data_IF_821126311197
#
_entry.id   IF_821126311197
#
_cell.length_a   1.000
_cell.length_b   1.000
_cell.length_c   1.000
_cell.angle_alpha   90.00
_cell.angle_beta   90.00
_cell.angle_gamma   90.00
#
_symmetry.space_group_name_H-M   'P 1'
#
loop_
_entity.id
_entity.type
_entity.pdbx_description
1 polymer ?
#
# COMPACT_ATOMS: atom_id res chain seq x y z
N UNK A 1 80.05 3.42 -17.23
CA UNK A 1 78.97 3.13 -16.41
C UNK A 1 78.81 4.29 -15.54
N UNK A 2 78.72 5.25 -15.94
CA UNK A 2 77.91 6.38 -14.70
C UNK A 2 76.93 6.98 -15.47
N UNK A 3 76.32 6.67 -16.83
CA UNK A 3 75.09 7.16 -17.39
C UNK A 3 73.56 6.24 -16.85
N UNK A 4 74.15 4.85 -16.85
CA UNK A 4 72.94 4.13 -16.00
C UNK A 4 72.06 4.20 -14.87
N UNK A 5 72.37 4.88 -14.36
CA UNK A 5 72.43 5.37 -12.99
C UNK A 5 71.15 6.30 -12.77
N UNK A 6 71.70 7.03 -13.56
CA UNK A 6 70.54 8.63 -14.03
C UNK A 6 69.39 8.34 -14.51
N UNK A 7 69.22 6.96 -15.69
CA UNK A 7 68.02 6.66 -16.23
C UNK A 7 67.07 6.10 -14.89
N UNK A 8 67.42 5.21 -14.17
CA UNK A 8 66.75 4.83 -13.52
C UNK A 8 66.44 5.39 -12.08
N UNK A 9 66.55 6.67 -11.38
CA UNK A 9 66.03 7.63 -10.73
C UNK A 9 65.28 8.45 -11.19
N UNK A 10 65.01 8.60 -12.75
CA UNK A 10 63.73 9.43 -13.29
C UNK A 10 62.57 8.73 -13.48
N UNK A 11 62.44 7.16 -13.87
CA UNK A 11 61.41 6.35 -13.89
C UNK A 11 61.01 6.15 -12.08
N UNK A 12 61.12 6.71 -11.07
CA UNK A 12 60.66 6.59 -10.19
C UNK A 12 60.03 8.05 -9.35
N UNK A 13 59.97 8.95 -10.30
CA UNK A 13 59.11 10.41 -10.04
C UNK A 13 57.95 10.27 -10.87
N UNK A 14 57.54 9.19 -11.09
CA UNK A 14 56.09 9.71 -11.57
C UNK A 14 54.81 10.14 -9.87
N UNK A 15 54.40 10.70 -10.28
CA UNK A 15 53.64 11.24 -9.01
C UNK A 15 52.85 10.41 -8.93
N UNK A 16 52.16 9.66 -7.63
CA UNK A 16 50.88 9.25 -6.96
C UNK A 16 49.78 10.31 -6.99
N UNK A 17 49.51 11.17 -8.07
CA UNK A 17 48.54 11.95 -7.87
C UNK A 17 47.22 11.75 -8.48
N UNK A 18 47.34 10.75 -9.01
CA UNK A 18 45.52 9.58 -9.46
C UNK A 18 44.76 9.31 -8.28
N UNK A 19 44.79 9.01 -6.54
CA UNK A 19 44.89 8.08 -5.93
C UNK A 19 43.47 9.13 -4.88
N UNK A 20 43.68 10.31 -4.87
CA UNK A 20 42.67 11.64 -4.10
C UNK A 20 41.38 11.31 -4.53
N UNK A 21 41.42 11.53 -5.78
CA UNK A 21 40.14 11.70 -7.05
C UNK A 21 39.44 10.59 -6.74
N UNK A 22 39.89 9.67 -7.07
CA UNK A 22 38.95 8.44 -6.86
C UNK A 22 38.47 8.16 -6.06
N UNK A 23 39.02 8.42 -5.01
CA UNK A 23 38.42 8.17 -3.38
C UNK A 23 37.31 9.21 -3.05
N UNK A 24 37.56 10.04 -3.63
CA UNK A 24 36.02 11.36 -3.84
C UNK A 24 35.04 10.46 -3.89
N UNK A 25 35.21 10.38 -5.50
CA UNK A 25 33.98 9.57 -6.23
C UNK A 25 33.84 8.46 -5.45
N UNK A 26 34.25 7.71 -5.32
CA UNK A 26 33.56 5.94 -4.65
C UNK A 26 33.00 6.40 -3.57
N UNK A 27 33.32 7.75 -2.54
CA UNK A 27 33.00 7.92 -1.09
C UNK A 27 31.12 8.73 -1.48
N UNK A 28 31.01 9.30 -2.83
CA UNK A 28 29.42 10.02 -2.95
C UNK A 28 29.13 8.74 -3.66
N UNK A 29 29.41 8.17 -4.74
CA UNK A 29 28.81 6.68 -5.00
C UNK A 29 28.31 5.90 -3.85
N UNK A 30 29.10 5.45 -2.81
CA UNK A 30 28.75 4.52 -1.37
C UNK A 30 27.94 4.92 -0.81
N UNK A 31 27.56 6.54 -0.73
CA UNK A 31 26.40 7.09 -0.42
C UNK A 31 25.27 7.60 -0.66
N UNK A 32 25.37 7.01 -2.28
CA UNK A 32 24.24 7.11 -2.90
C UNK A 32 23.22 5.54 -3.09
N UNK A 33 24.13 4.61 -3.34
CA UNK A 33 24.05 3.08 -3.48
C UNK A 33 23.59 2.99 -1.77
N UNK A 34 23.71 3.59 -0.97
CA UNK A 34 23.67 3.20 0.30
C UNK A 34 22.13 3.92 0.62
N UNK A 35 21.80 4.55 0.32
CA UNK A 35 20.62 5.92 0.07
C UNK A 35 19.40 4.96 -0.38
N UNK A 36 20.17 4.36 -1.62
CA UNK A 36 19.47 3.57 -2.71
C UNK A 36 19.02 2.02 -2.11
N UNK A 37 19.86 1.53 -1.09
CA UNK A 37 19.42 0.20 -0.56
C UNK A 37 18.60 0.32 0.71
N UNK A 38 18.86 1.54 1.46
CA UNK A 38 17.69 1.53 2.87
C UNK A 38 16.47 2.22 2.08
N UNK A 39 16.16 2.60 0.70
CA UNK A 39 14.94 3.19 0.32
C UNK A 39 14.11 1.77 -0.34
N UNK A 40 15.36 0.88 -1.01
CA UNK A 40 14.51 -0.29 -1.49
C UNK A 40 14.48 -1.61 -0.14
N UNK A 41 15.03 -1.49 0.83
CA UNK A 41 14.54 -2.23 2.35
C UNK A 41 13.45 -1.66 3.02
N UNK A 42 13.24 -0.13 2.69
CA UNK A 42 12.15 0.41 3.59
C UNK A 42 10.48 0.47 2.39
N UNK A 43 11.17 0.06 1.47
CA UNK A 43 9.78 -0.40 0.64
C UNK A 43 9.78 -1.78 0.78
N UNK A 44 10.64 -2.53 1.01
CA UNK A 44 10.66 -4.33 0.76
C UNK A 44 10.03 -4.47 1.99
N UNK A 45 10.11 -3.59 3.26
CA UNK A 45 9.11 -4.18 4.72
C UNK A 45 7.98 -3.44 5.05
N UNK A 46 7.82 -2.73 4.23
CA UNK A 46 5.95 -2.16 3.98
C UNK A 46 5.84 -3.47 3.20
N UNK A 47 5.90 -4.23 1.92
CA UNK A 47 5.52 -4.77 1.37
C UNK A 47 5.51 -6.54 2.28
N UNK A 48 6.26 -6.47 3.42
CA UNK A 48 6.12 -7.86 4.17
C UNK A 48 4.96 -7.89 4.64
N UNK A 49 4.56 -7.07 5.14
CA UNK A 49 3.70 -6.90 5.98
C UNK A 49 2.00 -7.40 5.51
N UNK A 50 2.16 -7.09 4.13
CA UNK A 50 0.93 -7.83 3.25
C UNK A 50 0.94 -9.41 2.72
N UNK A 51 -0.03 -9.58 2.83
CA UNK A 51 -0.58 -10.88 2.32
C UNK A 51 -0.38 -10.45 0.62
N UNK A 52 -0.66 -12.08 0.21
CA UNK A 52 -1.04 -12.20 -1.29
C UNK A 52 -2.08 -11.15 -1.98
N UNK A 53 -3.22 -11.05 -1.01
CA UNK A 53 -4.43 -10.17 -1.05
C UNK A 53 -4.27 -8.51 -1.01
N UNK A 54 -3.12 -8.25 -0.38
CA UNK A 54 -2.90 -6.87 0.11
C UNK A 54 -3.32 -6.41 1.36
N UNK A 55 -3.26 -7.50 2.23
CA UNK A 55 -4.05 -7.19 3.67
C UNK A 55 -2.98 -7.38 4.49
N UNK A 56 -2.74 -6.73 5.51
CA UNK A 56 -2.27 -6.48 6.56
C UNK A 56 -2.62 -7.47 7.97
N UNK A 57 -1.93 -8.60 7.87
CA UNK A 57 -2.13 -9.79 8.68
C UNK A 57 -1.85 -9.07 10.02
N UNK A 58 -1.40 -8.22 10.35
CA UNK A 58 -0.65 -7.68 11.30
C UNK A 58 -1.28 -6.61 12.39
N UNK A 59 -2.23 -6.19 11.27
CA UNK A 59 -3.00 -4.64 12.32
C UNK A 59 -3.94 -5.10 13.08
N UNK A 60 -4.00 -4.13 13.94
CA UNK A 60 -4.90 -4.16 14.91
C UNK A 60 -6.33 -4.36 14.78
N UNK A 61 -6.81 -3.86 14.09
CA UNK A 61 -8.43 -4.18 13.18
C UNK A 61 -8.35 -4.37 11.94
N UNK A 62 -9.57 -4.38 11.75
CA UNK A 62 -10.17 -4.98 10.24
C UNK A 62 -9.72 -3.35 9.33
N UNK A 63 -9.90 -2.29 9.33
CA UNK A 63 -9.82 -0.94 9.20
C UNK A 63 -8.50 -0.98 8.50
N UNK A 64 -7.21 -1.16 9.71
CA UNK A 64 -5.98 -0.93 9.54
C UNK A 64 -5.44 -1.94 8.45
N UNK A 65 -6.29 -2.97 8.31
CA UNK A 65 -5.61 -4.75 7.72
C UNK A 65 -6.37 -4.47 6.22
N UNK A 66 -7.45 -3.58 5.58
CA UNK A 66 -7.39 -3.47 4.57
C UNK A 66 -7.32 -2.18 3.76
N UNK A 67 -6.19 -0.90 4.85
CA UNK A 67 -6.49 0.33 4.52
C UNK A 67 -6.13 0.61 3.22
N UNK A 68 -5.05 -0.54 2.19
CA UNK A 68 -5.00 -0.14 0.90
C UNK A 68 -5.96 -0.13 -0.11
N UNK A 69 -6.86 -0.87 0.62
CA UNK A 69 -8.12 -1.08 -0.41
C UNK A 69 -9.04 0.01 -0.68
N UNK A 70 -9.22 0.88 1.00
CA UNK A 70 -10.23 2.28 1.56
C UNK A 70 -9.60 3.20 0.00
N UNK A 71 -8.16 3.19 -0.41
CA UNK A 71 -7.89 4.63 -0.92
C UNK A 71 -7.86 5.60 0.00
N UNK A 72 -8.81 6.54 -0.96
CA UNK A 72 -9.53 7.81 -0.49
C UNK A 72 -10.32 8.16 0.76
N UNK A 73 -10.47 7.26 1.21
CA UNK A 73 -11.69 7.25 2.18
C UNK A 73 -11.00 7.64 3.02
N UNK A 74 -12.20 8.67 3.76
CA UNK A 74 -12.08 9.14 5.05
C UNK A 74 -12.55 8.08 6.15
N UNK A 75 -11.58 7.61 6.80
CA UNK A 75 -11.83 7.23 8.96
C UNK A 75 -11.93 7.99 9.54
N UNK A 76 -13.13 7.88 10.35
CA UNK A 76 -13.21 8.20 11.66
C UNK A 76 -13.62 7.80 12.60
N UNK A 77 -12.62 7.27 13.71
CA UNK A 77 -12.35 6.65 14.75
C UNK A 77 -12.82 4.70 14.06
N UNK A 78 -13.65 4.43 14.04
CA UNK A 78 -14.45 3.03 13.62
C UNK A 78 -15.18 3.12 12.68
N UNK A 79 -15.05 3.95 11.96
CA UNK A 79 -16.35 4.28 10.66
C UNK A 79 -15.56 4.80 9.71
N UNK A 80 -16.34 4.31 8.34
CA UNK A 80 -15.48 4.75 7.14
C UNK A 80 -16.15 5.93 6.17
N UNK A 81 -16.07 6.79 5.69
CA UNK A 81 -17.10 7.55 4.91
C UNK A 81 -16.32 6.95 3.25
N UNK A 82 -16.39 6.29 2.20
CA UNK A 82 -16.48 6.43 1.02
C UNK A 82 -16.81 7.44 0.30
N UNK A 83 -17.61 7.71 -0.01
CA UNK A 83 -18.14 8.55 -0.84
C UNK A 83 -17.86 10.12 -0.07
N UNK A 84 -16.96 11.12 -0.62
CA UNK A 84 -17.06 12.29 0.60
C UNK A 84 -17.46 13.26 -0.45
N UNK A 85 -18.00 12.65 -1.51
CA UNK A 85 -19.28 14.20 -2.39
C UNK A 85 -20.34 14.00 -2.26
N UNK A 86 -20.71 13.28 -1.33
CA UNK A 86 -22.26 12.86 -0.66
C UNK A 86 -22.38 13.37 0.68
N UNK A 87 -21.44 14.13 0.97
CA UNK A 87 -21.02 14.61 2.68
C UNK A 87 -23.02 15.88 2.57
N UNK A 88 -24.19 15.83 3.25
CA UNK A 88 -24.68 16.54 2.91
C UNK A 88 -25.92 16.69 2.36
N UNK A 89 -26.12 15.80 1.32
CA UNK A 89 -27.57 15.27 0.86
C UNK A 89 -28.92 14.20 0.67
N UNK A 90 -28.12 13.43 2.04
CA UNK A 90 -29.35 12.91 2.19
C UNK A 90 -29.44 12.13 3.34
N UNK A 91 -28.39 12.98 4.44
CA UNK A 91 -28.31 12.62 5.83
C UNK A 91 -29.00 13.20 6.89
N UNK A 92 -30.23 13.10 7.19
CA UNK A 92 -30.57 13.56 8.60
C UNK A 92 -29.47 14.14 9.83
N UNK A 93 -28.71 14.41 9.15
CA UNK A 93 -27.63 15.06 10.08
C UNK A 93 -26.60 13.71 10.44
N UNK A 94 -26.42 12.88 10.09
CA UNK A 94 -25.50 12.03 10.27
C UNK A 94 -24.28 11.77 9.01
N UNK A 95 -22.97 11.83 9.24
CA UNK A 95 -22.27 11.43 8.35
C UNK A 95 -22.44 10.15 7.26
N UNK A 96 -21.86 10.11 5.75
CA UNK A 96 -22.44 8.99 5.82
C UNK A 96 -21.61 7.39 5.24
N UNK A 97 -21.49 7.51 6.52
CA UNK A 97 -20.85 5.89 6.41
C UNK A 97 -20.87 4.90 5.94
N UNK A 98 -19.94 4.33 5.29
CA UNK A 98 -20.16 2.99 4.50
C UNK A 98 -20.74 2.15 5.47
N UNK A 99 -21.82 0.93 4.56
CA UNK A 99 -21.84 -0.43 4.82
C UNK A 99 -21.25 -1.73 5.18
N UNK A 100 -20.64 -2.04 5.93
CA UNK A 100 -20.15 -2.90 5.67
C UNK A 100 -20.57 -4.83 5.29
N UNK A 101 -20.27 -5.41 4.57
CA UNK A 101 -20.52 -6.62 3.76
C UNK A 101 -19.48 -7.89 3.73
N UNK A 102 -19.80 -8.96 4.65
CA UNK A 102 -18.92 -9.87 5.07
C UNK A 102 -19.77 -11.34 3.81
N UNK A 103 -19.20 -11.75 3.19
CA UNK A 103 -19.43 -12.69 2.30
C UNK A 103 -21.23 -12.59 2.01
N UNK A 104 -21.60 -11.73 1.73
CA UNK A 104 -22.98 -11.26 1.82
C UNK A 104 -23.87 -10.92 2.48
N UNK A 105 -23.47 -10.73 3.58
CA UNK A 105 -24.06 -10.80 5.11
C UNK A 105 -23.72 -8.77 5.08
N UNK A 106 -24.90 -8.23 5.32
CA UNK A 106 -25.18 -7.13 5.50
C UNK A 106 -24.57 -6.63 7.21
N UNK A 107 -23.84 -6.29 7.80
CA UNK A 107 -23.68 -6.44 9.08
C UNK A 107 -23.79 -4.59 9.98
N UNK A 108 -23.75 -3.47 9.23
CA UNK A 108 -23.96 -2.31 9.46
C UNK A 108 -22.69 -1.49 8.62
N UNK A 109 -23.39 0.00 9.78
CA UNK A 109 -22.23 0.93 9.81
C UNK A 109 -20.62 1.12 10.26
N UNK A 110 -19.89 -0.15 11.26
CA UNK A 110 -19.32 -0.59 11.80
C UNK A 110 -18.20 -1.76 11.09
N UNK A 111 -17.12 -2.17 11.26
CA UNK A 111 -16.35 -2.94 10.60
C UNK A 111 -17.08 -4.01 11.72
N UNK A 112 -16.76 -5.97 11.08
CA UNK A 112 -17.43 -6.77 11.79
C UNK A 112 -16.15 -7.28 12.92
N UNK A 113 -17.08 -7.31 14.15
CA UNK A 113 -16.08 -7.57 15.20
C UNK A 113 -15.78 -9.11 15.19
N UNK A 114 -14.33 -9.41 15.29
CA UNK A 114 -13.84 -10.69 15.36
C UNK A 114 -13.76 -11.23 14.60
N UNK A 115 -13.47 -10.72 13.22
CA UNK A 115 -13.14 -10.63 11.71
C UNK A 115 -11.61 -11.78 12.09
N UNK A 116 -11.53 -12.61 11.34
CA UNK A 116 -9.99 -13.03 11.31
C UNK A 116 -9.29 -12.40 10.21
N UNK A 117 -8.02 -11.72 10.22
CA UNK A 117 -7.91 -11.02 9.32
C UNK A 117 -7.27 -12.08 8.35
N UNK A 118 -6.51 -13.14 8.81
CA UNK A 118 -6.30 -14.29 7.78
C UNK A 118 -6.99 -14.87 6.81
N UNK A 119 -8.58 -14.92 7.08
CA UNK A 119 -9.77 -15.32 6.27
C UNK A 119 -9.76 -14.78 5.25
N UNK A 120 -9.53 -13.30 5.06
CA UNK A 120 -9.46 -11.88 4.28
C UNK A 120 -9.17 -12.31 2.72
N UNK A 121 -9.40 -12.79 1.70
CA UNK A 121 -9.36 -12.84 0.51
C UNK A 121 -9.49 -12.22 -0.64
N UNK A 122 -10.74 -11.09 -0.72
CA UNK A 122 -11.03 -10.29 -1.37
C UNK A 122 -11.67 -8.93 -0.56
N UNK A 123 -10.94 -7.95 -0.43
CA UNK A 123 -11.92 -6.40 -0.56
C UNK A 123 -12.35 -5.80 -1.37
N UNK A 124 -13.69 -5.50 -1.89
CA UNK A 124 -14.31 -4.78 -3.05
C UNK A 124 -14.70 -3.19 -2.13
N UNK A 125 -14.74 -2.28 -2.72
CA UNK A 125 -14.87 -1.06 -2.20
C UNK A 125 -16.29 -0.56 -3.20
N UNK A 126 -17.39 -0.21 -3.41
CA UNK A 126 -18.55 -0.05 -4.06
C UNK A 126 -18.68 1.58 -3.39
N UNK A 127 -18.60 2.59 -4.83
CA UNK A 127 -18.20 3.85 -4.66
C UNK A 127 -19.30 4.48 -5.57
N UNK A 128 -19.39 3.96 -6.45
CA UNK A 128 -20.53 4.09 -7.89
C UNK A 128 -21.95 4.00 -7.06
N UNK A 129 -22.58 5.26 -7.74
CA UNK A 129 -24.42 4.85 -7.55
C UNK A 129 -25.00 3.39 -7.89
N UNK A 130 -24.37 3.54 -9.30
CA UNK A 130 -24.56 2.38 -9.93
C UNK A 130 -24.43 1.10 -9.70
N UNK A 131 -22.94 0.76 -9.02
CA UNK A 131 -22.64 -0.45 -8.48
C UNK A 131 -23.47 -0.67 -7.37
N UNK A 132 -23.65 0.19 -6.54
CA UNK A 132 -24.57 0.32 -5.28
C UNK A 132 -25.79 -0.46 -5.36
N UNK A 133 -26.45 0.39 -6.43
CA UNK A 133 -28.06 0.55 -6.87
C UNK A 133 -28.00 -1.46 -7.22
N UNK A 134 -27.25 -1.77 -8.05
CA UNK A 134 -27.43 -2.92 -8.63
C UNK A 134 -27.64 -3.83 -8.01
N UNK A 135 -26.11 -3.75 -7.16
CA UNK A 135 -25.66 -4.49 -5.73
C UNK A 135 -27.05 -4.90 -4.61
N UNK A 136 -27.31 -3.77 -4.04
CA UNK A 136 -27.75 -3.34 -2.64
C UNK A 136 -28.41 -2.67 -2.31
N UNK A 137 -29.21 -2.13 -3.55
CA UNK A 137 -30.47 -1.25 -3.64
C UNK A 137 -30.23 0.19 -2.80
N UNK A 138 -31.19 0.66 -2.91
CA UNK A 138 -31.08 1.69 -1.72
C UNK A 138 -30.56 1.72 -0.32
N UNK A 139 -30.41 0.33 0.53
CA UNK A 139 -29.61 0.05 1.81
C UNK A 139 -27.91 0.91 1.68
N UNK A 140 -27.03 0.80 0.63
CA UNK A 140 -25.97 0.93 0.37
C UNK A 140 -25.71 2.25 -0.45
N UNK A 141 -26.88 3.14 -0.29
CA UNK A 141 -27.05 4.62 -0.86
C UNK A 141 -25.54 5.54 -0.39
N UNK A 142 -25.07 5.08 0.97
CA UNK A 142 -23.71 5.84 1.51
C UNK A 142 -22.18 4.96 0.88
N UNK A 143 -22.49 3.96 0.54
CA UNK A 143 -20.96 2.94 -0.03
C UNK A 143 -20.97 2.14 0.11
N UNK A 144 -20.28 1.03 0.01
CA UNK A 144 -20.42 -0.74 1.23
C UNK A 144 -19.02 -0.91 0.63
N UNK A 145 -18.36 -1.62 1.81
CA UNK A 145 -16.99 -2.53 1.98
C UNK A 145 -17.24 -3.84 1.95
N UNK A 146 -17.01 -4.50 0.90
CA UNK A 146 -17.62 -6.04 0.54
C UNK A 146 -16.27 -6.48 1.04
N UNK A 147 -16.32 -7.51 2.02
CA UNK A 147 -14.88 -8.46 2.31
C UNK A 147 -15.61 -9.79 1.99
N UNK A 148 -14.72 -10.71 1.04
CA UNK A 148 -14.78 -11.79 0.93
C UNK A 148 -14.33 -12.75 1.91
N UNK A 149 -14.46 -13.84 2.53
CA UNK A 149 -13.63 -14.58 3.24
C UNK A 149 -13.28 -15.86 2.66
N UNK A 150 -14.17 -16.36 1.69
CA UNK A 150 -14.21 -17.44 0.55
C UNK A 150 -14.09 -17.11 -0.61
N UNK A 151 -12.83 -18.21 -1.15
CA UNK A 151 -12.73 -17.83 -2.80
C UNK A 151 -13.89 -18.03 -3.70
N UNK A 152 -15.10 -19.00 -2.85
CA UNK A 152 -16.06 -19.91 -3.51
C UNK A 152 -17.32 -19.10 -4.25
N UNK A 153 -17.20 -18.09 -3.25
CA UNK A 153 -18.73 -17.12 -4.00
C UNK A 153 -18.03 -15.79 -5.40
N UNK A 154 -18.55 -16.75 -6.41
CA UNK A 154 -18.88 -16.02 -7.71
C UNK A 154 -19.26 -14.88 -7.36
N UNK A 155 -18.65 -12.96 -8.03
CA UNK A 155 -19.39 -12.04 -7.41
C UNK A 155 -20.68 -12.21 -8.71
N UNK A 156 -21.90 -11.60 -7.82
CA UNK A 156 -23.02 -12.03 -8.90
C UNK A 156 -23.13 -11.55 -10.33
N UNK A 157 -22.23 -10.48 -10.35
CA UNK A 157 -22.24 -9.60 -11.50
C UNK A 157 -21.91 -10.01 -12.64
N UNK A 158 -20.47 -10.85 -12.49
CA UNK A 158 -19.71 -11.45 -13.94
C UNK A 158 -20.60 -12.48 -14.20
N UNK A 159 -21.51 -13.10 -14.39
CA UNK A 159 -22.25 -14.02 -15.68
C UNK A 159 -22.72 -13.47 -16.74
N UNK A 160 -21.51 -13.08 -17.54
CA UNK A 160 -22.16 -13.28 -19.13
C UNK A 160 -22.56 -11.72 -19.37
N UNK A 161 -22.27 -10.82 -19.76
CA UNK A 161 -22.35 -10.66 -21.15
C UNK A 161 -21.58 -9.80 -22.64
#
# INVERSE_FOLDING_TARGET
>A
MKFIYLLVCVLFLVPLQGTAQEARVSKKEARMIERGLKRKEKKTSKFRELNEFGIDIYATNVIQAIRRHLGTAKIEGNKVIVMRDRIGSFTDGEPPYALWDVDGNLIGKTPPPGLDLMSIRKVTVYRTVYDIQSNYGLAGGQGVIRINTTLTMPDPILTDR
#
